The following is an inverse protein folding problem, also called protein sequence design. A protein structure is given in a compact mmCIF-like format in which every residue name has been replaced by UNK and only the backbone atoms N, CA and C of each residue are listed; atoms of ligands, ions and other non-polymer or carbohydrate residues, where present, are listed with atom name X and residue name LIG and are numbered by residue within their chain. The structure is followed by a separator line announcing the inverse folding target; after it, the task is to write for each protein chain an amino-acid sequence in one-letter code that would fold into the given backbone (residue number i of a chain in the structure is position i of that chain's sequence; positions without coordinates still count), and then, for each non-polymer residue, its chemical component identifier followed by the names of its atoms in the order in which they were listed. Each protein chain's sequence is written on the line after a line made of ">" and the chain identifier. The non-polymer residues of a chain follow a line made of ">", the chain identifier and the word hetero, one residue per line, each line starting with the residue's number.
data_IF_137196796623
#
_entry.id   IF_137196796623
#
_cell.length_a   1.000
_cell.length_b   1.000
_cell.length_c   1.000
_cell.angle_alpha   90.00
_cell.angle_beta   90.00
_cell.angle_gamma   90.00
#
_symmetry.space_group_name_H-M   'P 1'
#
loop_
_entity.id
_entity.type
_entity.pdbx_description
1 polymer ?
#
# COMPACT_ATOMS: atom_id res chain seq x y z
N UNK A 1 17.10 -11.74 -6.62
CA UNK A 1 17.47 -11.19 -5.71
C UNK A 1 16.36 -11.87 -4.27
N UNK A 2 15.30 -11.60 -4.70
CA UNK A 2 14.08 -12.30 -3.69
C UNK A 2 14.36 -13.97 -3.61
N UNK A 3 14.89 -14.31 -4.08
CA UNK A 3 15.21 -15.67 -4.25
C UNK A 3 16.17 -16.16 -3.15
N UNK A 4 17.19 -15.46 -2.98
CA UNK A 4 17.72 -15.10 -1.89
C UNK A 4 17.66 -15.36 -0.24
N UNK A 5 16.63 -13.93 -0.16
CA UNK A 5 16.29 -14.14 0.86
C UNK A 5 15.08 -14.93 1.53
N UNK A 6 14.46 -15.49 0.48
CA UNK A 6 13.39 -16.28 0.81
C UNK A 6 13.79 -17.90 1.00
N UNK A 7 15.15 -17.79 0.37
CA UNK A 7 15.70 -19.40 1.02
C UNK A 7 16.63 -19.05 2.49
N UNK A 8 17.06 -17.98 2.32
CA UNK A 8 17.94 -18.11 3.60
C UNK A 8 16.66 -17.48 5.13
N UNK A 9 15.24 -17.12 4.86
CA UNK A 9 14.57 -16.95 5.92
C UNK A 9 13.34 -17.52 6.29
N UNK A 10 12.66 -18.70 4.58
CA UNK A 10 11.46 -18.80 4.22
C UNK A 10 10.14 -17.54 4.74
N UNK A 11 10.55 -16.37 4.33
CA UNK A 11 9.35 -15.49 4.03
C UNK A 11 10.04 -14.39 3.23
N UNK A 12 9.06 -14.18 2.25
CA UNK A 12 9.06 -13.15 1.35
C UNK A 12 9.27 -11.71 1.78
N UNK A 13 10.21 -11.27 2.00
CA UNK A 13 10.61 -10.13 2.24
C UNK A 13 10.54 -9.12 1.48
N UNK A 14 9.43 -8.73 0.82
CA UNK A 14 8.69 -7.77 0.14
C UNK A 14 8.89 -6.37 0.92
N UNK A 15 8.09 -6.43 2.47
CA UNK A 15 8.46 -5.11 3.11
C UNK A 15 9.90 -4.74 3.51
N UNK A 16 10.48 -5.35 3.84
CA UNK A 16 12.06 -5.28 3.47
C UNK A 16 12.73 -4.42 2.31
N UNK A 17 12.40 -5.04 1.13
CA UNK A 17 12.88 -4.55 0.15
C UNK A 17 11.99 -3.27 -0.85
N UNK A 18 10.87 -3.29 -0.30
CA UNK A 18 9.99 -1.98 -0.62
C UNK A 18 10.67 -0.84 0.20
N UNK A 19 11.12 -0.74 1.24
CA UNK A 19 10.94 -0.02 2.48
C UNK A 19 12.79 0.04 2.31
N UNK A 20 13.43 -0.72 2.00
CA UNK A 20 14.77 -0.39 1.32
C UNK A 20 15.10 0.18 0.21
N UNK A 21 13.87 0.31 -1.31
CA UNK A 21 13.92 1.10 -2.48
C UNK A 21 13.86 2.44 -2.04
N UNK A 22 12.21 2.22 -1.21
CA UNK A 22 11.75 3.82 -1.16
C UNK A 22 12.66 4.35 -0.16
N UNK A 23 13.19 4.42 1.06
CA UNK A 23 14.20 4.76 1.70
C UNK A 23 14.99 5.65 1.05
N UNK A 24 15.72 4.76 -0.11
CA UNK A 24 16.68 5.92 -1.24
C UNK A 24 16.07 6.06 -2.64
N UNK A 25 15.02 5.72 -2.77
CA UNK A 25 13.63 7.04 -3.68
C UNK A 25 12.53 7.09 -3.08
N UNK A 26 12.02 7.86 -2.68
CA UNK A 26 10.78 7.53 -2.47
C UNK A 26 9.79 7.90 -3.46
N UNK A 27 9.62 9.04 -3.77
CA UNK A 27 9.13 9.25 -5.32
C UNK A 27 9.21 8.44 -6.16
N UNK A 28 9.60 7.28 -6.19
CA UNK A 28 9.66 6.22 -7.33
C UNK A 28 8.70 4.96 -6.90
N UNK A 29 9.39 4.42 -5.43
CA UNK A 29 8.62 3.24 -5.14
C UNK A 29 7.70 3.57 -4.17
N UNK A 30 6.26 2.46 -4.10
CA UNK A 30 5.53 2.26 -2.83
C UNK A 30 5.92 1.78 -1.84
N UNK A 31 6.03 2.70 -0.64
CA UNK A 31 6.04 1.38 0.84
C UNK A 31 4.89 0.49 0.98
N UNK A 32 6.03 -0.71 0.78
CA UNK A 32 4.47 -2.12 1.22
C UNK A 32 4.69 -2.15 2.31
N UNK A 33 3.99 -2.70 3.85
CA UNK A 33 3.78 -2.86 4.59
C UNK A 33 2.34 -3.08 5.10
N UNK A 34 2.07 -4.00 6.26
CA UNK A 34 0.47 -4.46 6.64
C UNK A 34 -0.24 -3.12 7.01
N UNK A 35 0.20 -2.03 7.07
CA UNK A 35 -0.56 -0.99 7.15
C UNK A 35 -1.29 -0.08 5.56
N UNK A 36 0.19 -0.83 4.80
CA UNK A 36 0.34 0.00 3.75
C UNK A 36 -1.00 -0.57 2.35
N UNK A 37 -1.12 -1.92 2.95
CA UNK A 37 -1.98 -2.60 2.68
C UNK A 37 -3.42 -2.71 2.62
N UNK A 38 -3.28 -2.77 4.23
CA UNK A 38 -4.55 -2.85 4.58
C UNK A 38 -4.99 -1.31 4.49
N UNK A 39 -4.67 -0.45 3.97
CA UNK A 39 -5.27 1.01 3.43
C UNK A 39 -5.41 0.52 2.25
N UNK A 40 -4.59 0.39 1.55
CA UNK A 40 -5.44 0.59 -0.11
C UNK A 40 -6.48 -0.60 -0.21
N UNK A 41 -6.76 -1.24 0.28
CA UNK A 41 -8.06 -2.48 0.01
C UNK A 41 -9.10 -1.47 0.62
N UNK A 42 -8.70 -0.76 1.33
CA UNK A 42 -10.22 0.06 1.37
C UNK A 42 -10.81 1.27 0.45
N UNK A 43 -9.89 1.53 -0.03
CA UNK A 43 -10.03 2.71 -0.64
C UNK A 43 -9.61 2.62 -2.40
N UNK A 44 -9.30 1.41 -2.72
CA UNK A 44 -9.58 0.64 -4.15
C UNK A 44 -10.28 -0.23 -4.34
N UNK A 45 -10.85 -0.49 -5.32
CA UNK A 45 -11.55 -2.03 -5.85
C UNK A 45 -10.69 -3.12 -5.84
N UNK A 46 -11.47 -4.24 -6.25
CA UNK A 46 -10.73 -5.55 -6.24
C UNK A 46 -10.08 -5.04 -7.42
N UNK A 47 -8.80 -5.86 -7.32
CA UNK A 47 -7.89 -5.65 -8.82
C UNK A 47 -8.43 -6.24 -9.99
N UNK A 48 -9.49 -7.05 -9.79
CA UNK A 48 -9.79 -7.50 -11.28
C UNK A 48 -10.56 -6.28 -11.96
N UNK A 49 -10.88 -5.27 -11.62
CA UNK A 49 -11.67 -3.66 -11.95
C UNK A 49 -10.80 -3.05 -11.83
N UNK A 50 -9.35 -3.02 -11.93
CA UNK A 50 -8.58 -2.26 -12.36
C UNK A 50 -7.64 -2.37 -13.70
N UNK A 51 -7.58 -1.62 -13.95
CA UNK A 51 -6.16 -1.94 -15.17
C UNK A 51 -5.32 -2.57 -15.08
N UNK A 52 -4.70 -3.97 -15.78
CA UNK A 52 -3.77 -4.08 -15.30
C UNK A 52 -2.54 -3.58 -16.26
N UNK A 53 -1.29 -3.63 -15.73
CA UNK A 53 -0.17 -3.32 -16.11
C UNK A 53 0.79 -4.44 -16.58
N UNK A 54 0.90 -4.65 -17.86
CA UNK A 54 1.75 -5.63 -18.16
C UNK A 54 3.61 -5.44 -17.74
N UNK A 55 4.05 -6.61 -17.27
CA UNK A 55 5.64 -6.62 -16.50
C UNK A 55 6.12 -7.96 -17.25
N UNK A 56 7.44 -7.98 -17.55
CA UNK A 56 7.70 -9.55 -18.14
C UNK A 56 8.58 -10.06 -16.53
N UNK A 57 8.89 -9.66 -15.75
CA UNK A 57 9.11 -10.00 -14.13
C UNK A 57 8.52 -9.32 -13.13
N UNK A 58 7.72 -9.54 -12.02
CA UNK A 58 7.24 -8.75 -11.36
C UNK A 58 7.09 -9.98 -9.63
N UNK A 59 7.22 -9.68 -8.58
CA UNK A 59 6.61 -10.25 -7.71
C UNK A 59 4.95 -10.30 -7.17
N UNK A 60 4.27 -11.11 -7.85
CA UNK A 60 2.91 -10.86 -8.06
C UNK A 60 1.61 -9.86 -7.04
N UNK A 61 2.32 -10.07 -6.05
CA UNK A 61 1.75 -9.35 -4.74
C UNK A 61 2.06 -7.61 -4.56
N UNK A 62 3.17 -7.60 -4.51
CA UNK A 62 3.38 -6.16 -4.69
C UNK A 62 3.18 -5.51 -6.36
N UNK A 63 2.95 -6.44 -6.79
CA UNK A 63 2.77 -6.08 -8.14
C UNK A 63 0.84 -5.59 -8.62
N UNK A 64 0.47 -6.67 -7.80
CA UNK A 64 -1.33 -5.78 -7.40
C UNK A 64 -1.20 -4.82 -6.07
N UNK A 65 -0.48 -4.61 -5.55
CA UNK A 65 -0.20 -3.27 -4.68
C UNK A 65 -0.04 -2.52 -5.46
N UNK A 66 1.22 -2.46 -6.19
CA UNK A 66 1.62 -1.16 -7.21
C UNK A 66 0.55 -0.88 -8.16
N UNK A 67 -0.39 -1.50 -8.88
CA UNK A 67 -1.38 -1.46 -9.58
C UNK A 67 -2.60 -0.73 -8.74
N UNK A 68 -3.26 -0.96 -7.56
CA UNK A 68 -3.61 -0.47 -6.96
C UNK A 68 -3.27 1.04 -6.49
N UNK A 69 -2.09 1.14 -5.61
CA UNK A 69 -1.67 2.80 -6.06
C UNK A 69 -1.64 3.54 -7.25
N UNK A 70 -1.43 2.98 -8.08
CA UNK A 70 -1.53 3.89 -9.21
C UNK A 70 -3.22 4.05 -9.49
N UNK A 71 -3.87 2.97 -9.52
CA UNK A 71 -5.03 3.61 -9.79
C UNK A 71 -5.70 4.52 -8.46
N UNK A 72 -5.39 4.48 -7.63
CA UNK A 72 -5.79 5.52 -6.40
C UNK A 72 -5.17 6.99 -6.60
N UNK A 73 -3.72 7.00 -7.37
CA UNK A 73 -3.19 8.42 -7.85
C UNK A 73 -4.07 8.75 -9.04
N UNK A 74 -4.27 7.40 -9.85
CA UNK A 74 -5.17 8.27 -11.24
C UNK A 74 -6.27 9.02 -10.89
N UNK A 75 -7.03 8.25 -10.03
CA UNK A 75 -8.20 8.89 -9.59
C UNK A 75 -8.22 10.45 -9.33
N UNK A 76 -6.96 10.37 -8.05
CA UNK A 76 -6.65 11.96 -7.20
C UNK A 76 -6.25 12.65 -8.80
N UNK A 77 -5.29 12.34 -9.77
CA UNK A 77 -5.24 13.16 -10.89
C UNK A 77 -6.35 13.62 -11.32
N UNK A 78 -7.03 12.57 -11.87
CA UNK A 78 -8.69 13.41 -12.27
C UNK A 78 -9.62 14.21 -11.55
N UNK A 79 -9.16 13.69 -10.43
CA UNK A 79 -10.52 14.70 -9.56
C UNK A 79 -10.14 15.49 -9.19
N UNK A 80 -8.83 15.79 -8.91
CA UNK A 80 -8.04 17.06 -8.37
C UNK A 80 -7.04 17.63 -9.06
N UNK A 81 -7.04 17.51 -10.13
CA UNK A 81 -5.79 17.70 -11.18
C UNK A 81 -4.36 17.15 -10.78
N UNK A 82 -4.10 16.83 -10.05
CA UNK A 82 -2.84 16.81 -9.14
C UNK A 82 -2.24 15.66 -8.81
N UNK A 83 -1.08 15.04 -9.73
CA UNK A 83 -0.38 13.90 -9.91
C UNK A 83 0.83 14.04 -8.17
N UNK A 84 0.62 13.23 -7.71
CA UNK A 84 0.86 12.65 -6.49
C UNK A 84 2.05 11.79 -6.61
N UNK A 85 3.02 11.86 -5.51
CA UNK A 85 4.37 11.17 -5.66
C UNK A 85 3.96 9.91 -5.28
N UNK A 86 4.78 8.97 -5.26
CA UNK A 86 4.36 6.85 -4.27
C UNK A 86 4.49 7.67 -2.55
N UNK A 87 5.63 8.35 -2.30
CA UNK A 87 5.22 9.35 -0.65
C UNK A 87 4.25 9.98 -0.75
N UNK A 88 4.26 10.73 -1.26
CA UNK A 88 2.75 11.13 -0.65
C UNK A 88 1.26 10.58 -0.83
N UNK A 89 1.39 9.08 -1.40
CA UNK A 89 0.52 8.19 -1.30
C UNK A 89 0.19 7.63 -0.34
N UNK A 90 1.86 6.96 -0.16
CA UNK A 90 2.24 6.32 1.53
C UNK A 90 1.32 7.04 2.29
N UNK A 91 1.56 8.46 2.59
CA UNK A 91 1.35 9.12 3.72
C UNK A 91 -0.18 9.19 4.02
N UNK A 92 -0.67 9.13 2.62
CA UNK A 92 -2.21 9.22 2.45
C UNK A 92 -2.87 7.73 3.03
N UNK A 93 -1.97 6.83 2.79
CA UNK A 93 -2.51 5.46 3.08
C UNK A 93 -2.15 5.21 4.70
N UNK A 94 -1.20 5.84 5.18
CA UNK A 94 -0.99 5.71 6.77
C UNK A 94 -1.75 6.72 7.35
N UNK A 95 -2.22 7.40 7.20
CA UNK A 95 -3.36 8.39 7.77
C UNK A 95 -4.80 7.62 7.93
N UNK A 96 -5.12 6.79 6.40
CA UNK A 96 -6.44 5.84 6.19
C UNK A 96 -6.31 4.88 7.37
N UNK A 97 -5.40 4.32 7.58
CA UNK A 97 -4.88 3.06 8.60
C UNK A 97 -5.59 3.76 9.52
N UNK A 98 -4.47 4.74 10.55
CA UNK A 98 -4.67 5.56 11.29
C UNK A 98 -5.99 6.08 12.05
N UNK A 99 -7.25 6.24 10.86
CA UNK A 99 -8.40 6.60 11.54
C UNK A 99 -9.08 5.32 10.98
N UNK A 100 -9.09 4.62 10.11
CA UNK A 100 -9.60 2.86 10.56
C UNK A 100 -9.25 2.77 12.09
N UNK A 101 -8.34 2.59 12.61
CA UNK A 101 -7.86 2.10 14.29
C UNK A 101 -8.86 3.00 15.33
N UNK A 102 -8.44 4.40 14.84
CA UNK A 102 -9.37 4.85 15.83
C UNK A 102 -11.05 4.52 15.62
N UNK A 103 -11.28 4.57 14.46
CA UNK A 103 -12.61 4.22 14.17
C UNK A 103 -13.51 2.73 15.35
N UNK A 104 -12.23 1.39 14.79
CA UNK A 104 -12.23 0.73 15.52
C UNK A 104 -11.96 0.66 17.41
N UNK A 105 -11.22 1.83 17.84
CA UNK A 105 -10.92 1.76 19.19
C UNK A 105 -12.32 2.51 19.68
N UNK A 106 -12.57 3.51 18.86
CA UNK A 106 -13.75 4.14 19.85
C UNK A 106 -15.19 3.43 19.59
N UNK A 107 -15.67 2.26 18.45
CA UNK A 107 -16.47 1.55 17.95
C UNK A 107 -16.78 -0.17 19.11
N UNK A 108 -15.04 -0.22 20.05
CA UNK A 108 -15.03 -1.06 20.50
C UNK A 108 -14.60 -0.90 22.54
N UNK A 109 -15.10 0.80 22.59
CA UNK A 109 -15.24 1.24 23.92
C UNK A 109 -16.54 0.65 23.90
N UNK A 110 -17.07 -0.05 25.69
CA UNK A 110 -18.04 -0.81 26.02
C UNK A 110 -18.83 0.67 26.18
N UNK A 111 -20.53 0.83 26.29
CA UNK A 111 -21.33 2.07 26.61
C UNK A 111 -21.16 2.30 27.60
N UNK A 112 -20.50 1.29 28.61
CA UNK A 112 -20.94 2.01 30.39
C UNK A 112 -19.16 1.22 30.61
N UNK A 113 -18.35 2.03 30.85
CA UNK A 113 -17.32 1.74 31.82
C UNK A 113 -17.98 2.79 33.25
N UNK A 114 -18.30 1.88 34.73
CA UNK A 114 -18.75 2.57 35.65
C UNK A 114 -17.73 3.82 36.45
#
# INVERSE_FOLDING_TARGET
>A
VMDIFFELTGLEKRALASKYLHFHKPDLFFIYDSRAKEAISKVTPRPNYIKDITVEESDSEYHIFCRRCQHLRDNIRERFAKTLTPRQIDKILLRITDRIRKEKLEQGAPPDAP
#
